data_IF_956753962191
#
_entry.id   IF_956753962191
#
_cell.length_a   1.000
_cell.length_b   1.000
_cell.length_c   1.000
_cell.angle_alpha   90.00
_cell.angle_beta   90.00
_cell.angle_gamma   90.00
#
_symmetry.space_group_name_H-M   'P 1'
#
loop_
_entity.id
_entity.type
_entity.pdbx_description
1 polymer ?
#
# COMPACT_ATOMS: atom_id res chain seq x y z
N UNK A 1 13.90 16.46 -13.13
CA UNK A 1 14.35 15.44 -11.75
C UNK A 1 13.72 13.74 -12.32
N UNK A 2 14.91 13.48 -11.66
CA UNK A 2 14.86 11.92 -11.88
C UNK A 2 14.39 11.74 -10.74
N UNK A 3 12.61 11.67 -10.73
CA UNK A 3 11.58 10.91 -9.52
C UNK A 3 11.51 9.99 -9.26
N UNK A 4 12.62 8.80 -9.70
CA UNK A 4 12.56 6.96 -9.39
C UNK A 4 13.83 6.96 -7.82
N UNK A 5 14.01 8.03 -7.30
CA UNK A 5 14.69 7.45 -5.92
C UNK A 5 13.99 6.84 -5.23
N UNK A 6 14.85 5.40 -4.90
CA UNK A 6 14.71 4.59 -4.00
C UNK A 6 15.00 4.94 -2.67
N UNK A 7 14.41 5.20 -1.83
CA UNK A 7 14.82 5.28 -0.19
C UNK A 7 15.47 4.12 0.82
N UNK A 8 16.06 4.35 1.45
CA UNK A 8 16.36 3.16 2.58
C UNK A 8 14.76 2.82 2.95
N UNK A 9 14.10 3.72 3.17
CA UNK A 9 13.03 2.78 3.84
C UNK A 9 11.48 1.97 2.73
N UNK A 10 11.56 3.38 1.42
CA UNK A 10 10.66 3.42 0.62
C UNK A 10 10.89 2.79 -0.72
N UNK A 11 10.37 2.12 -1.71
CA UNK A 11 10.96 1.38 -3.24
C UNK A 11 10.75 2.57 -3.77
N UNK A 12 11.14 2.66 -5.54
CA UNK A 12 11.01 3.51 -6.20
C UNK A 12 9.44 4.01 -5.97
N UNK A 13 9.57 5.35 -6.30
CA UNK A 13 8.26 6.15 -6.71
C UNK A 13 7.73 5.69 -8.52
N UNK A 14 6.44 4.91 -8.56
CA UNK A 14 5.72 5.03 -9.64
C UNK A 14 3.98 5.56 -9.78
N UNK A 15 3.42 6.58 -8.96
CA UNK A 15 2.18 6.68 -8.70
C UNK A 15 2.72 8.12 -8.63
N UNK A 16 1.30 9.19 -8.56
CA UNK A 16 1.08 10.45 -8.14
C UNK A 16 1.16 10.43 -6.78
N UNK A 17 0.60 9.19 -6.19
CA UNK A 17 0.54 9.50 -4.41
C UNK A 17 1.61 9.25 -3.68
N UNK A 18 2.88 9.03 -4.44
CA UNK A 18 4.15 8.90 -3.73
C UNK A 18 4.31 10.37 -3.65
N UNK A 19 4.16 11.44 -4.25
CA UNK A 19 4.28 12.71 -3.84
C UNK A 19 3.58 13.67 -2.38
N UNK A 20 2.33 12.74 -2.17
CA UNK A 20 1.81 12.86 -1.18
C UNK A 20 2.14 11.64 0.23
N UNK A 21 2.35 10.84 0.02
CA UNK A 21 2.73 9.84 0.90
C UNK A 21 4.21 10.32 1.36
N UNK A 22 5.21 9.78 0.61
CA UNK A 22 6.32 10.15 1.06
C UNK A 22 7.24 11.38 1.73
N UNK A 23 6.58 12.86 1.60
CA UNK A 23 6.97 13.49 2.40
C UNK A 23 6.43 13.48 3.36
N UNK A 24 4.82 12.75 3.85
CA UNK A 24 4.11 12.72 4.99
C UNK A 24 4.88 11.43 5.88
N UNK A 25 5.16 10.66 5.22
CA UNK A 25 6.02 9.64 6.16
C UNK A 25 7.16 9.87 6.77
N UNK A 26 7.86 10.69 5.71
CA UNK A 26 9.49 11.35 6.47
C UNK A 26 8.85 12.45 7.76
N UNK A 27 8.58 13.44 7.17
CA UNK A 27 7.79 14.01 8.68
C UNK A 27 7.48 13.27 9.77
N UNK A 28 6.58 12.59 9.92
CA UNK A 28 6.29 11.34 10.49
C UNK A 28 7.27 10.70 11.31
N UNK A 29 8.44 10.06 10.46
CA UNK A 29 9.64 9.43 10.79
C UNK A 29 10.57 10.59 11.48
N UNK A 30 11.02 11.57 11.52
CA UNK A 30 11.55 12.57 11.79
C UNK A 30 11.05 13.25 13.37
N UNK A 31 9.73 13.55 13.33
CA UNK A 31 8.92 13.63 14.30
C UNK A 31 9.36 12.78 15.64
N UNK A 32 8.97 11.71 15.01
CA UNK A 32 8.89 10.30 15.98
C UNK A 32 10.64 10.01 16.35
N UNK A 33 11.35 10.35 15.37
CA UNK A 33 13.00 10.26 15.75
C UNK A 33 13.33 11.19 16.74
N UNK A 34 12.79 12.24 16.89
CA UNK A 34 13.30 13.56 17.86
C UNK A 34 12.53 12.97 19.14
N UNK A 35 11.44 12.60 19.18
CA UNK A 35 11.02 12.17 20.07
C UNK A 35 11.20 11.16 20.74
N UNK A 36 11.83 10.17 20.42
CA UNK A 36 12.21 8.71 20.57
C UNK A 36 13.55 9.45 20.67
N UNK A 37 14.36 10.39 20.61
CA UNK A 37 15.93 10.47 21.15
C UNK A 37 15.57 11.27 22.84
N UNK A 38 14.79 11.98 22.17
CA UNK A 38 14.50 13.10 23.88
C UNK A 38 14.15 11.43 24.85
N UNK A 39 13.19 11.31 24.96
CA UNK A 39 12.81 10.17 25.73
C UNK A 39 14.20 9.15 26.27
N UNK A 40 14.80 8.72 25.21
CA UNK A 40 15.82 7.53 25.69
C UNK A 40 17.26 8.32 26.33
N UNK A 41 17.36 9.78 26.16
CA UNK A 41 18.59 10.68 26.70
C UNK A 41 18.19 10.79 28.09
N UNK A 42 16.84 11.55 28.16
CA UNK A 42 15.99 11.73 30.01
C UNK A 42 16.32 10.78 30.32
N UNK A 43 15.49 9.87 30.11
CA UNK A 43 15.56 8.25 30.21
C UNK A 43 16.90 7.84 31.03
N UNK A 44 18.09 7.66 29.90
CA UNK A 44 19.44 7.23 30.51
C UNK A 44 20.12 8.29 31.43
N UNK A 45 19.69 9.89 31.85
CA UNK A 45 20.02 10.86 32.44
C UNK A 45 19.23 10.83 33.76
N UNK A 46 18.12 10.02 33.61
CA UNK A 46 17.43 10.16 35.31
C UNK A 46 17.76 8.80 35.73
N UNK A 47 18.19 7.56 34.79
CA UNK A 47 19.10 6.91 35.84
C UNK A 47 20.06 7.02 36.08
N UNK A 48 21.18 7.56 35.42
CA UNK A 48 22.43 7.93 36.11
C UNK A 48 22.31 9.23 37.15
N UNK A 49 21.77 10.14 37.10
CA UNK A 49 21.54 10.90 38.17
C UNK A 49 20.34 10.55 39.43
N UNK A 50 19.85 9.68 39.32
CA UNK A 50 18.23 9.26 40.18
C UNK A 50 18.93 7.80 40.90
N UNK A 51 19.72 6.71 40.23
CA UNK A 51 19.79 5.48 41.22
C UNK A 51 20.43 5.55 42.39
N UNK A 52 20.15 5.23 42.92
CA UNK A 52 20.04 4.70 44.52
C UNK A 52 21.19 3.51 44.72
N UNK A 53 22.40 4.65 45.73
CA UNK A 53 23.84 4.20 45.72
C UNK A 53 23.96 3.28 47.05
N UNK A 54 22.92 3.89 47.81
CA UNK A 54 23.25 2.93 49.57
C UNK A 54 21.23 2.74 49.80
N UNK A 55 21.02 2.01 50.42
CA UNK A 55 19.91 1.07 51.37
C UNK A 55 19.18 2.15 51.62
N UNK A 56 19.53 2.75 52.58
CA UNK A 56 18.69 4.04 53.68
C UNK A 56 19.15 5.19 52.78
N UNK A 57 19.26 5.35 51.70
CA UNK A 57 19.45 6.62 50.76
C UNK A 57 17.94 7.17 50.74
N UNK A 58 17.69 8.34 51.30
CA UNK A 58 16.10 8.86 51.42
C UNK A 58 16.20 9.92 50.27
N UNK A 59 15.10 10.16 49.12
CA UNK A 59 14.71 11.12 48.01
C UNK A 59 15.41 12.32 49.03
N UNK A 60 15.73 13.31 48.05
CA UNK A 60 16.68 14.78 48.50
C UNK A 60 15.08 15.65 48.22
N UNK A 61 14.33 15.32 47.71
CA UNK A 61 12.74 16.25 47.73
C UNK A 61 11.63 15.18 47.10
N UNK A 62 10.59 15.48 47.23
CA UNK A 62 9.53 14.71 47.03
C UNK A 62 8.43 15.85 46.29
N UNK A 63 8.88 15.49 45.12
CA UNK A 63 7.93 16.93 44.34
C UNK A 63 6.89 15.82 43.10
N UNK A 64 5.77 16.20 44.00
CA UNK A 64 4.47 15.40 43.52
C UNK A 64 3.93 15.73 42.20
N UNK A 65 3.87 17.41 41.81
CA UNK A 65 3.18 17.98 40.64
C UNK A 65 4.09 18.77 40.00
N UNK A 66 4.47 19.14 38.64
CA UNK A 66 4.85 20.56 38.33
C UNK A 66 3.83 21.42 36.64
N UNK A 67 2.85 22.40 37.25
CA UNK A 67 1.94 22.16 36.58
C UNK A 67 2.48 23.15 34.85
N UNK A 68 3.60 23.64 35.33
CA UNK A 68 4.06 24.47 33.58
C UNK A 68 4.53 23.18 32.86
N UNK A 69 5.23 22.32 33.80
CA UNK A 69 5.51 21.32 33.14
C UNK A 69 4.87 20.06 32.26
N UNK A 70 3.15 20.10 33.02
CA UNK A 70 2.30 19.23 32.66
C UNK A 70 1.63 19.35 31.89
N UNK A 71 1.59 20.73 31.63
CA UNK A 71 0.53 21.82 30.73
C UNK A 71 1.49 21.49 29.36
N UNK A 72 2.88 21.56 29.76
CA UNK A 72 3.78 22.15 28.34
C UNK A 72 3.90 20.59 27.32
N UNK A 73 4.30 19.38 28.39
CA UNK A 73 3.87 18.01 27.46
C UNK A 73 3.02 17.50 27.09
N UNK A 74 1.32 18.18 27.45
CA UNK A 74 0.20 18.01 26.95
C UNK A 74 -0.30 18.70 25.18
N UNK A 75 -0.20 20.10 25.74
CA UNK A 75 -0.41 20.86 24.69
C UNK A 75 0.90 21.11 23.72
N UNK A 76 1.67 21.20 23.84
CA UNK A 76 2.90 21.19 22.64
C UNK A 76 2.32 19.34 21.55
N UNK A 77 2.54 18.25 21.86
CA UNK A 77 2.20 17.33 21.22
C UNK A 77 0.84 17.48 20.91
N UNK A 78 -0.02 17.68 21.15
CA UNK A 78 -1.23 17.99 20.89
C UNK A 78 -1.55 19.03 19.74
N UNK A 79 -1.00 19.92 19.72
CA UNK A 79 -1.11 20.92 18.35
C UNK A 79 0.10 20.23 17.47
N UNK A 80 0.79 19.44 17.73
CA UNK A 80 2.02 18.55 16.81
C UNK A 80 1.19 17.02 16.48
N UNK A 81 -0.26 16.81 16.90
CA UNK A 81 -0.67 15.85 16.01
C UNK A 81 -2.01 16.04 15.48
N UNK A 82 -2.90 17.45 16.22
CA UNK A 82 -3.53 18.23 15.14
C UNK A 82 -3.12 18.50 13.82
N UNK A 83 -2.09 18.99 13.70
CA UNK A 83 -1.11 19.35 12.47
C UNK A 83 -0.91 18.32 11.70
N UNK A 84 -0.79 17.41 12.23
CA UNK A 84 -0.42 15.67 11.35
C UNK A 84 -1.47 15.39 11.23
N UNK A 85 -2.48 15.45 11.94
CA UNK A 85 -4.19 15.10 11.20
C UNK A 85 -4.62 15.51 10.03
N UNK A 86 -4.31 16.82 10.22
CA UNK A 86 -4.83 17.82 9.01
C UNK A 86 -3.79 17.30 7.43
N UNK A 87 -3.05 17.12 7.93
CA UNK A 87 -1.82 16.71 6.80
C UNK A 87 -2.30 15.31 6.31
N UNK A 88 -2.05 14.56 6.76
CA UNK A 88 -3.07 13.01 6.48
C UNK A 88 -4.24 12.70 6.77
N UNK A 89 -5.85 13.56 6.85
CA UNK A 89 -6.71 13.65 6.31
C UNK A 89 -7.07 14.40 4.60
N UNK A 90 -6.21 15.35 4.52
CA UNK A 90 -6.25 15.86 3.22
C UNK A 90 -5.79 14.73 2.24
N UNK A 91 -4.34 13.81 2.62
CA UNK A 91 -3.96 12.97 1.67
C UNK A 91 -4.93 11.58 1.50
N UNK A 92 -5.68 11.45 2.72
CA UNK A 92 -6.41 10.15 3.01
C UNK A 92 -7.87 10.48 1.69
N UNK A 93 -8.01 11.85 1.83
CA UNK A 93 -9.51 12.33 1.47
C UNK A 93 -8.93 11.97 -0.21
N UNK A 94 -8.10 12.61 -1.12
CA UNK A 94 -7.74 12.52 -2.54
C UNK A 94 -7.48 11.33 -2.58
N UNK A 95 -7.27 10.29 -1.82
CA UNK A 95 -6.66 9.06 -2.20
C UNK A 95 -8.48 8.09 -2.23
N UNK A 96 -9.11 8.61 -1.63
CA UNK A 96 -10.50 7.83 -1.69
C UNK A 96 -11.58 8.11 -2.71
N UNK A 97 -11.33 9.37 -3.15
CA UNK A 97 -12.08 9.84 -4.46
C UNK A 97 -11.84 9.63 -5.89
N UNK A 98 -12.06 8.55 -6.54
CA UNK A 98 -11.06 8.54 -7.59
C UNK A 98 -11.66 9.44 -8.58
N UNK A 99 -11.18 9.92 -9.75
CA UNK A 99 -11.48 10.54 -10.98
C UNK A 99 -12.75 9.81 -11.83
N UNK A 100 -13.73 11.03 -12.21
CA UNK A 100 -14.74 10.60 -12.72
C UNK A 100 -14.31 9.66 -14.16
N UNK A 101 -13.13 9.96 -15.01
CA UNK A 101 -12.50 9.31 -15.91
C UNK A 101 -12.07 7.96 -15.47
N UNK A 102 -11.33 7.61 -14.50
CA UNK A 102 -10.78 6.24 -14.12
C UNK A 102 -11.36 4.90 -14.36
N UNK A 103 -10.38 4.54 -15.46
CA UNK A 103 -10.81 3.27 -15.91
C UNK A 103 -10.65 1.85 -15.31
N UNK A 104 -12.41 1.21 -14.99
CA UNK A 104 -12.62 0.39 -14.15
C UNK A 104 -11.98 -0.63 -14.22
N UNK A 105 -11.21 -1.68 -13.22
CA UNK A 105 -11.12 -2.78 -13.13
C UNK A 105 -11.44 -3.75 -12.18
N UNK A 106 -12.14 -4.88 -12.44
CA UNK A 106 -12.60 -5.48 -11.08
C UNK A 106 -11.25 -6.63 -10.85
N UNK A 107 -10.97 -6.72 -9.74
CA UNK A 107 -10.32 -7.67 -8.59
C UNK A 107 -10.78 -8.79 -7.86
N UNK A 108 -10.93 -9.91 -8.47
CA UNK A 108 -10.91 -10.76 -7.43
C UNK A 108 -9.68 -11.60 -6.77
N UNK A 109 -9.82 -11.48 -5.35
CA UNK A 109 -8.63 -12.30 -4.77
C UNK A 109 -9.47 -14.00 -4.44
N UNK A 110 -8.49 -15.13 -4.42
CA UNK A 110 -9.09 -16.23 -4.37
C UNK A 110 -7.34 -16.54 -3.29
N UNK A 111 -7.64 -17.90 -2.60
CA UNK A 111 -6.38 -18.70 -2.01
C UNK A 111 -5.79 -19.15 -3.29
N UNK A 112 -4.59 -18.74 -4.01
CA UNK A 112 -3.57 -17.92 -3.32
C UNK A 112 -2.99 -17.21 -4.62
N UNK A 113 -4.67 -16.69 -5.60
CA UNK A 113 -4.11 -16.02 -6.65
C UNK A 113 -5.02 -14.41 -6.62
N UNK A 114 -4.57 -13.74 -7.89
CA UNK A 114 -5.10 -12.74 -8.15
C UNK A 114 -5.80 -13.16 -9.47
N UNK A 115 -7.24 -11.74 -9.72
CA UNK A 115 -7.31 -12.11 -11.06
C UNK A 115 -8.30 -10.76 -11.61
N UNK A 116 -8.00 -10.16 -12.71
CA UNK A 116 -8.01 -8.74 -13.30
C UNK A 116 -9.39 -9.07 -14.30
N UNK A 117 -10.26 -8.56 -14.04
CA UNK A 117 -11.35 -8.30 -15.30
C UNK A 117 -11.17 -7.40 -15.98
N UNK A 118 -11.02 -6.61 -17.12
CA UNK A 118 -11.40 -5.80 -17.78
C UNK A 118 -13.10 -5.21 -18.15
N UNK A 119 -13.09 -3.98 -18.76
CA UNK A 119 -14.27 -3.35 -19.18
C UNK A 119 -15.17 -4.40 -20.60
N UNK A 120 -13.64 -4.79 -21.32
CA UNK A 120 -13.84 -5.39 -22.36
C UNK A 120 -14.31 -6.87 -22.01
N UNK A 121 -13.86 -7.52 -20.65
CA UNK A 121 -14.39 -9.14 -20.44
C UNK A 121 -13.11 -9.65 -20.72
N UNK A 122 -12.27 -9.00 -20.76
CA UNK A 122 -10.65 -10.09 -20.40
C UNK A 122 -10.13 -9.82 -19.08
N UNK A 123 -9.27 -11.11 -19.08
CA UNK A 123 -9.28 -11.79 -17.77
C UNK A 123 -7.99 -11.99 -17.47
N UNK A 124 -6.69 -11.57 -16.71
CA UNK A 124 -5.41 -11.81 -16.87
C UNK A 124 -5.01 -11.93 -14.89
N UNK A 125 -4.57 -12.56 -14.83
CA UNK A 125 -3.31 -12.90 -13.53
C UNK A 125 -2.22 -11.46 -13.23
N UNK A 126 -2.06 -11.06 -14.14
CA UNK A 126 -1.33 -9.72 -14.15
C UNK A 126 -2.04 -8.76 -14.28
N UNK A 127 -1.75 -7.46 -13.42
CA UNK A 127 -2.93 -6.19 -13.51
C UNK A 127 -2.24 -5.38 -14.93
N UNK A 128 -2.17 -5.19 -16.16
CA UNK A 128 -1.76 -4.23 -16.65
C UNK A 128 -2.80 -2.62 -16.92
N UNK A 129 -1.57 -1.64 -16.95
CA UNK A 129 -2.63 -0.49 -17.33
C UNK A 129 -1.87 0.29 -17.64
N UNK A 130 -2.59 1.32 -18.25
CA UNK A 130 -1.59 2.32 -18.91
C UNK A 130 -1.17 3.52 -18.24
N UNK A 131 -0.04 4.16 -18.93
CA UNK A 131 1.33 5.08 -17.71
C UNK A 131 -0.43 6.11 -17.76
N UNK A 132 0.18 7.10 -16.59
CA UNK A 132 -0.77 8.42 -16.72
C UNK A 132 -1.68 8.64 -16.61
N UNK A 133 -2.78 7.33 -16.31
CA UNK A 133 -3.96 7.46 -16.90
C UNK A 133 -4.27 6.54 -15.13
N UNK A 134 -5.69 7.02 -14.68
CA UNK A 134 -6.43 6.57 -13.21
C UNK A 134 -7.15 5.49 -13.80
N UNK A 135 -6.86 4.79 -12.83
CA UNK A 135 -7.31 3.20 -12.49
C UNK A 135 -7.81 3.12 -11.32
N UNK A 136 -9.08 2.35 -11.25
CA UNK A 136 -10.11 2.06 -10.23
C UNK A 136 -9.94 0.79 -10.10
N UNK A 137 -9.71 0.01 -9.00
CA UNK A 137 -10.04 -1.18 -9.20
C UNK A 137 -11.26 -1.42 -7.96
N UNK A 138 -12.05 -2.31 -8.20
CA UNK A 138 -13.36 -2.84 -7.89
C UNK A 138 -12.68 -4.02 -7.00
N UNK A 139 -12.61 -4.59 -6.15
CA UNK A 139 -12.02 -5.64 -5.37
C UNK A 139 -13.13 -6.13 -4.65
N UNK A 140 -13.47 -7.29 -4.53
CA UNK A 140 -14.01 -8.60 -3.85
C UNK A 140 -13.31 -9.96 -3.60
N UNK A 141 -13.40 -10.48 -2.37
CA UNK A 141 -12.62 -11.73 -2.06
C UNK A 141 -13.70 -12.83 -2.66
N UNK A 142 -13.26 -14.18 -3.37
CA UNK A 142 -13.93 -15.43 -3.07
C UNK A 142 -14.34 -16.24 -2.07
N UNK A 143 -13.11 -16.20 -0.94
CA UNK A 143 -13.44 -16.97 -0.02
C UNK A 143 -12.50 -16.02 1.43
N UNK A 144 -11.63 -15.89 1.30
CA UNK A 144 -11.15 -15.33 3.06
C UNK A 144 -10.80 -13.68 2.87
N UNK A 145 -10.38 -12.91 3.40
CA UNK A 145 -9.62 -11.64 3.78
C UNK A 145 -8.48 -12.14 3.22
N UNK A 146 -8.09 -11.15 1.87
CA UNK A 146 -6.95 -10.79 1.57
C UNK A 146 -6.24 -9.08 1.46
N UNK A 147 -5.25 -8.56 1.16
CA UNK A 147 -5.26 -7.31 1.11
C UNK A 147 -4.36 -6.88 -0.01
N UNK A 148 -4.59 -6.15 -0.60
CA UNK A 148 -4.17 -5.49 -1.90
C UNK A 148 -2.81 -4.93 -1.96
N UNK A 149 -1.77 -5.03 -2.19
CA UNK A 149 -0.61 -3.95 -1.70
C UNK A 149 0.53 -3.71 -3.42
N UNK A 150 0.49 -2.35 -3.69
CA UNK A 150 1.73 -2.07 -4.66
C UNK A 150 2.47 -1.39 -3.98
N UNK A 151 3.65 -1.76 -3.46
CA UNK A 151 4.44 -0.09 -2.81
C UNK A 151 5.19 0.41 -3.58
N UNK A 152 5.38 0.67 -4.64
CA UNK A 152 6.02 1.55 -5.39
C UNK A 152 4.75 2.49 -5.73
N UNK A 153 3.37 2.05 -5.54
CA UNK A 153 2.63 2.63 -5.67
C UNK A 153 2.00 3.89 -4.53
N UNK A 154 2.11 3.25 -3.63
CA UNK A 154 2.04 3.49 -1.79
C UNK A 154 0.58 3.31 -1.44
N UNK A 155 -0.20 2.06 -2.16
CA UNK A 155 -1.55 1.93 -2.02
C UNK A 155 -1.96 0.50 -1.50
N UNK A 156 -2.72 0.48 -0.33
CA UNK A 156 -3.01 -0.41 -0.09
C UNK A 156 -4.28 -0.63 0.80
N UNK A 157 -5.24 -2.29 0.28
CA UNK A 157 -6.79 -1.90 0.60
C UNK A 157 -6.98 -3.65 0.82
N UNK A 158 -8.00 -3.50 1.78
CA UNK A 158 -8.22 -4.86 2.22
C UNK A 158 -9.61 -5.57 1.18
N UNK A 159 -9.13 -6.70 0.30
CA UNK A 159 -10.18 -7.81 -0.70
C UNK A 159 -10.69 -8.42 0.10
N UNK A 160 -12.23 -7.60 0.82
CA UNK A 160 -13.25 -8.15 1.61
C UNK A 160 -14.13 -9.65 1.05
N UNK A 161 -14.61 -10.57 1.69
CA UNK A 161 -15.88 -11.52 0.56
C UNK A 161 -17.15 -11.05 1.35
N UNK A 162 -17.97 -11.02 0.22
CA UNK A 162 -19.12 -10.71 0.33
C UNK A 162 -19.59 -9.02 0.54
N UNK A 163 -18.45 -8.42 -0.09
CA UNK A 163 -17.90 -6.90 -0.15
C UNK A 163 -16.69 -6.57 -1.45
N UNK A 164 -18.04 -5.47 -1.81
CA UNK A 164 -17.16 -4.65 -2.77
C UNK A 164 -16.46 -3.41 -1.69
N UNK A 165 -14.90 -3.58 -2.14
CA UNK A 165 -14.36 -2.19 -1.84
C UNK A 165 -13.34 -1.59 -3.24
N UNK A 166 -13.33 -0.31 -3.15
CA UNK A 166 -12.45 0.70 -3.95
C UNK A 166 -10.73 1.03 -3.13
N UNK A 167 -10.13 0.81 -4.10
CA UNK A 167 -8.68 1.38 -4.94
C UNK A 167 -8.78 2.46 -6.10
N UNK A 168 -8.15 3.05 -5.97
CA UNK A 168 -7.48 4.18 -7.25
C UNK A 168 -6.38 4.15 -7.19
N UNK A 169 -5.10 4.41 -8.39
CA UNK A 169 -3.86 5.16 -8.20
C UNK A 169 -3.81 6.23 -9.80
N UNK A 170 -2.88 6.18 -9.86
CA UNK A 170 -2.07 6.65 -11.55
C UNK A 170 -0.81 6.41 -11.19
N UNK A 171 -0.23 5.49 -12.45
CA UNK A 171 0.93 5.05 -12.65
C UNK A 171 1.85 6.36 -13.19
N UNK A 172 2.96 6.69 -13.11
CA UNK A 172 3.57 7.63 -13.75
C UNK A 172 4.85 7.05 -13.95
N UNK A 173 5.14 5.41 -13.89
CA UNK A 173 6.25 5.06 -14.64
C UNK A 173 6.28 3.88 -15.07
N UNK A 174 6.91 3.93 -16.54
CA UNK A 174 6.97 1.97 -16.77
C UNK A 174 7.30 1.17 -16.26
N UNK A 175 6.97 -0.06 -16.73
CA UNK A 175 7.41 -1.15 -15.65
C UNK A 175 6.66 -2.03 -15.44
N UNK A 176 7.53 -2.99 -14.21
CA UNK A 176 6.90 -3.98 -13.52
C UNK A 176 6.94 -3.96 -12.27
N UNK A 177 5.89 -3.79 -11.83
CA UNK A 177 6.29 -3.34 -10.04
C UNK A 177 5.52 -4.39 -9.23
N UNK A 178 5.90 -4.75 -8.33
CA UNK A 178 5.24 -6.34 -7.56
C UNK A 178 3.91 -5.90 -6.88
N UNK A 179 3.20 -6.81 -7.14
CA UNK A 179 1.80 -6.33 -6.32
C UNK A 179 1.67 -8.05 -5.35
N UNK A 180 1.58 -7.65 -3.97
CA UNK A 180 1.54 -8.75 -3.12
C UNK A 180 0.01 -8.53 -2.19
N UNK A 181 -0.43 -9.64 -1.66
CA UNK A 181 -1.30 -9.63 -0.89
C UNK A 181 -0.51 -9.64 0.16
N UNK A 182 -1.25 -8.80 1.34
CA UNK A 182 -0.76 -8.05 2.90
C UNK A 182 -1.46 -8.61 3.85
N UNK A 183 -2.66 -9.32 3.71
CA UNK A 183 -3.40 -10.18 4.65
C UNK A 183 -3.02 -11.70 4.73
N UNK A 184 -2.84 -12.16 5.88
CA UNK A 184 -2.80 -13.74 5.71
C UNK A 184 -3.70 -13.98 5.67
N UNK A 185 -3.91 -14.80 4.57
CA UNK A 185 -4.89 -15.75 3.90
C UNK A 185 -4.81 -17.25 3.90
N UNK A 186 -3.95 -17.84 4.57
CA UNK A 186 -3.47 -19.39 4.69
C UNK A 186 -1.99 -19.85 4.22
N UNK A 187 -1.91 -21.03 4.07
CA UNK A 187 -0.61 -21.52 3.95
C UNK A 187 0.44 -21.10 3.22
N UNK A 188 -0.22 -20.60 1.64
CA UNK A 188 0.62 -19.99 0.64
C UNK A 188 0.29 -18.62 0.40
N UNK A 189 0.13 -18.10 1.39
CA UNK A 189 -0.13 -16.75 1.35
C UNK A 189 1.26 -15.82 0.83
N UNK A 190 2.50 -16.02 1.01
CA UNK A 190 3.66 -15.90 0.43
C UNK A 190 3.82 -16.09 -0.52
N UNK A 191 3.11 -16.91 -1.05
CA UNK A 191 3.16 -16.82 -2.92
C UNK A 191 1.76 -16.45 -3.60
N UNK A 192 1.16 -15.90 -2.93
CA UNK A 192 0.10 -15.07 -3.88
C UNK A 192 0.52 -13.61 -3.58
N UNK A 193 1.57 -13.57 -4.80
CA UNK A 193 2.33 -12.34 -5.44
C UNK A 193 2.18 -12.21 -6.65
N UNK A 194 2.25 -11.11 -7.46
CA UNK A 194 1.65 -10.67 -9.05
C UNK A 194 2.53 -9.44 -9.38
N UNK A 195 2.07 -9.23 -10.47
CA UNK A 195 2.59 -7.86 -11.12
C UNK A 195 1.30 -6.86 -11.31
N UNK A 196 2.07 -5.57 -11.18
CA UNK A 196 1.62 -4.57 -12.24
C UNK A 196 2.17 -3.95 -13.71
N UNK A 197 1.68 -4.48 -14.48
CA UNK A 197 2.49 -3.95 -15.61
C UNK A 197 2.52 -2.53 -16.06
N UNK A 198 3.17 -1.19 -16.33
CA UNK A 198 2.44 -0.50 -16.84
C UNK A 198 2.98 -0.18 -17.88
N UNK A 199 2.42 0.33 -19.21
CA UNK A 199 2.52 -0.01 -20.02
C UNK A 199 2.70 1.46 -20.85
N UNK A 200 2.90 2.17 -22.05
CA UNK A 200 1.80 3.18 -22.85
C UNK A 200 0.81 3.05 -23.17
N UNK A 201 -0.15 3.96 -23.63
CA UNK A 201 -1.62 3.74 -24.01
C UNK A 201 -1.72 2.38 -25.26
N UNK A 202 -0.86 3.22 -26.37
CA UNK A 202 -0.95 2.28 -27.22
C UNK A 202 -0.72 0.81 -27.27
N UNK A 203 0.63 0.35 -26.54
CA UNK A 203 0.74 -0.74 -25.60
C UNK A 203 -0.07 -1.70 -25.15
N UNK A 204 -0.98 -1.03 -24.68
CA UNK A 204 -1.91 -0.87 -23.34
C UNK A 204 -3.67 -0.94 -24.49
N UNK A 205 -3.63 -0.54 -25.12
CA UNK A 205 -4.42 -1.00 -26.49
C UNK A 205 -4.80 -1.81 -27.30
N UNK A 206 -3.05 -2.57 -27.88
CA UNK A 206 -2.74 -3.51 -28.25
C UNK A 206 -3.42 -4.63 -27.48
N UNK A 207 -2.51 -4.49 -26.36
CA UNK A 207 -2.70 -5.94 -25.37
C UNK A 207 -3.76 -5.87 -25.12
N UNK A 208 -5.26 -5.03 -24.69
CA UNK A 208 -6.56 -4.99 -24.48
C UNK A 208 -7.50 -5.54 -25.51
N UNK A 209 -6.97 -5.43 -26.57
CA UNK A 209 -7.44 -6.00 -28.06
C UNK A 209 -7.54 -7.04 -28.26
N UNK A 210 -5.97 -7.80 -27.95
CA UNK A 210 -5.71 -9.36 -28.13
C UNK A 210 -5.70 -10.10 -26.72
N UNK A 211 -6.08 -9.56 -25.85
CA UNK A 211 -6.97 -10.11 -24.29
C UNK A 211 -7.63 -10.52 -23.89
N UNK A 212 -8.96 -9.25 -25.11
CA UNK A 212 -10.52 -9.32 -24.94
C UNK A 212 -10.74 -10.62 -26.05
N UNK A 213 -10.12 -11.14 -26.95
CA UNK A 213 -10.49 -12.49 -27.77
C UNK A 213 -9.19 -12.91 -28.18
N UNK A 214 -9.04 -13.98 -26.73
CA UNK A 214 -8.15 -14.87 -26.63
C UNK A 214 -7.72 -15.98 -27.78
N UNK A 215 -9.03 -16.19 -28.21
CA UNK A 215 -8.94 -16.98 -29.56
C UNK A 215 -8.71 -16.51 -31.09
N UNK A 216 -8.50 -14.97 -31.21
CA UNK A 216 -8.51 -14.97 -32.11
C UNK A 216 -7.46 -15.26 -33.26
N UNK A 217 -8.02 -15.78 -34.33
CA UNK A 217 -6.75 -16.38 -35.12
C UNK A 217 -6.36 -17.86 -34.67
N UNK A 218 -7.17 -18.80 -33.67
CA UNK A 218 -6.88 -19.61 -33.78
C UNK A 218 -8.42 -20.81 -34.12
N UNK A 219 -8.52 -21.89 -34.10
CA UNK A 219 -9.00 -22.80 -34.38
C UNK A 219 -9.87 -22.99 -33.42
N UNK A 220 -10.91 -23.66 -33.17
CA UNK A 220 -11.60 -24.24 -31.59
C UNK A 220 -10.96 -25.06 -30.72
N UNK A 221 -10.18 -25.69 -31.28
CA UNK A 221 -9.47 -27.27 -31.40
C UNK A 221 -8.30 -26.74 -30.14
N UNK A 222 -7.42 -25.55 -30.94
CA UNK A 222 -6.36 -25.16 -30.85
C UNK A 222 -6.64 -24.21 -29.55
N UNK A 223 -7.87 -23.37 -29.58
CA UNK A 223 -7.75 -22.64 -27.96
C UNK A 223 -7.98 -23.73 -27.37
N UNK A 224 -9.28 -24.35 -27.18
CA UNK A 224 -9.46 -25.60 -26.81
C UNK A 224 -8.24 -25.87 -25.77
N UNK A 225 -7.52 -26.35 -26.59
CA UNK A 225 -6.09 -27.49 -25.71
C UNK A 225 -5.54 -26.12 -25.38
N UNK A 226 -4.92 -24.80 -25.65
CA UNK A 226 -4.62 -23.80 -24.96
C UNK A 226 -5.30 -23.83 -23.64
N UNK A 227 -6.53 -23.64 -23.55
CA UNK A 227 -7.14 -23.49 -22.50
C UNK A 227 -7.16 -24.54 -21.52
N UNK A 228 -7.12 -25.84 -21.73
CA UNK A 228 -6.67 -27.16 -20.95
C UNK A 228 -5.46 -26.69 -20.40
N UNK A 229 -4.67 -26.16 -21.04
CA UNK A 229 -3.39 -26.27 -20.11
C UNK A 229 -3.25 -25.07 -19.61
N UNK A 230 -3.78 -23.92 -20.46
CA UNK A 230 -3.19 -22.42 -18.84
C UNK A 230 -4.02 -22.80 -17.86
N UNK A 231 -5.58 -23.17 -17.79
CA UNK A 231 -6.38 -23.69 -16.71
C UNK A 231 -5.91 -24.62 -16.00
N UNK A 232 -4.87 -25.29 -16.05
CA UNK A 232 -4.28 -26.65 -15.47
C UNK A 232 -5.01 -27.56 -15.54
N UNK A 233 -6.35 -27.77 -16.09
CA UNK A 233 -6.54 -28.78 -16.43
C UNK A 233 -6.18 -30.66 -16.51
N UNK A 234 -5.17 -30.36 -17.18
CA UNK A 234 -4.29 -31.43 -17.31
C UNK A 234 -3.35 -31.59 -15.92
N UNK A 235 -3.11 -31.26 -14.77
CA UNK A 235 -2.84 -31.97 -13.81
C UNK A 235 -3.91 -32.62 -12.40
N UNK A 236 -4.70 -32.87 -12.93
CA UNK A 236 -5.46 -33.89 -12.29
C UNK A 236 -4.74 -35.47 -12.39
#
# INVERSE_FOLDING_TARGET
MDNSTKTFWLPERASTFADIVDPAFNLYLWISAFFFVIICVLMALFIIKYVRKRPDQLASAQITHNLPLELSWTIIPLVIVMILFFIGMKGYLHMRVPPADAIQVNVMGQKWSWSFTYPTGAVNDTLVVPINTPVKLLMTSRDVIHSLFIPAFRVKADVLPNRYHSLWFQATKEGLFPLMCTQYCGTNHSYMVTAVKVVNQDAYNEWLSSASDPGKGQTPEQYGELLYTKRGCNAC
#
